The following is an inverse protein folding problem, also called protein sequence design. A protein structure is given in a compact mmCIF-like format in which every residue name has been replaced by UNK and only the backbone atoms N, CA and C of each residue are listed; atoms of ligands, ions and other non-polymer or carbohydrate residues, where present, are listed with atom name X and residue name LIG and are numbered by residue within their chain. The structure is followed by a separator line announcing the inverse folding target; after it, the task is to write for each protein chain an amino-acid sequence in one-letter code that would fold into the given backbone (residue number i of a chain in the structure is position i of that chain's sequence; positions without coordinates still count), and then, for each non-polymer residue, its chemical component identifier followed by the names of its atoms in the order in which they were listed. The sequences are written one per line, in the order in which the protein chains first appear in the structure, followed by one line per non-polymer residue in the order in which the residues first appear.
data_IF_110911226298
#
_entry.id   IF_110911226298
#
_cell.length_a   1.000
_cell.length_b   1.000
_cell.length_c   1.000
_cell.angle_alpha   90.00
_cell.angle_beta   90.00
_cell.angle_gamma   90.00
#
_symmetry.space_group_name_H-M   'P 1'
#
loop_
_entity.id
_entity.type
_entity.pdbx_description
1 polymer ?
#
# COMPACT_ATOMS: atom_id res chain seq x y z
N UNK A 1 -68.09 -7.88 10.57
CA UNK A 1 -67.31 -8.09 11.40
C UNK A 1 -66.02 -6.69 11.04
N UNK A 2 -65.73 -6.49 12.05
CA UNK A 2 -64.87 -5.63 12.31
C UNK A 2 -63.18 -5.64 12.19
N UNK A 3 -62.53 -5.35 11.67
CA UNK A 3 -61.36 -5.92 12.03
C UNK A 3 -60.38 -5.08 12.69
N UNK A 4 -60.36 -5.92 13.93
CA UNK A 4 -58.98 -5.24 14.64
C UNK A 4 -57.84 -5.46 14.25
N UNK A 5 -57.43 -4.01 14.11
CA UNK A 5 -56.38 -3.66 13.81
C UNK A 5 -54.84 -3.67 14.80
N UNK A 6 -54.15 -5.00 15.22
CA UNK A 6 -52.86 -4.89 16.11
C UNK A 6 -51.81 -4.19 15.59
N UNK A 7 -52.19 -2.91 16.93
CA UNK A 7 -50.75 -2.61 16.47
C UNK A 7 -49.75 -3.06 17.44
N UNK A 8 -48.62 -3.95 16.23
CA UNK A 8 -47.62 -4.32 16.70
C UNK A 8 -46.57 -3.14 16.94
N UNK A 9 -45.75 -2.98 17.88
CA UNK A 9 -44.87 -1.92 18.62
C UNK A 9 -43.71 -2.30 17.82
N UNK A 10 -43.46 -1.56 16.92
CA UNK A 10 -42.35 -1.70 16.28
C UNK A 10 -41.17 -1.29 17.39
N UNK A 11 -40.36 -2.77 16.93
CA UNK A 11 -38.83 -2.96 17.96
C UNK A 11 -38.23 -2.07 16.90
N UNK A 12 -37.51 -0.93 17.37
CA UNK A 12 -36.83 0.36 16.98
C UNK A 12 -35.31 -0.40 16.79
N UNK A 13 -35.16 -0.34 15.49
CA UNK A 13 -33.83 -1.30 15.45
C UNK A 13 -32.47 -0.42 16.04
N UNK A 14 -31.89 -1.54 17.34
CA UNK A 14 -30.56 -1.14 18.11
C UNK A 14 -29.47 -0.95 17.06
N UNK A 15 -29.58 -1.37 15.75
CA UNK A 15 -27.75 -0.93 15.00
C UNK A 15 -27.97 0.23 14.20
N UNK A 16 -27.25 0.96 14.26
CA UNK A 16 -26.66 2.06 13.00
C UNK A 16 -25.85 2.82 13.54
N UNK A 17 -25.96 3.80 12.80
CA UNK A 17 -24.75 5.16 13.15
C UNK A 17 -24.93 5.93 14.52
N UNK A 18 -26.31 6.04 14.50
CA UNK A 18 -26.99 6.49 15.91
C UNK A 18 -26.70 6.30 16.83
N UNK A 19 -26.92 4.67 17.00
CA UNK A 19 -26.43 3.63 17.64
C UNK A 19 -25.08 3.70 18.42
N UNK A 20 -24.05 3.98 17.46
CA UNK A 20 -22.79 3.79 17.39
C UNK A 20 -22.07 5.28 18.33
N UNK A 21 -23.27 6.01 18.48
CA UNK A 21 -22.92 7.46 19.42
C UNK A 21 -23.26 6.96 20.40
N UNK A 22 -22.60 5.96 21.52
CA UNK A 22 -23.01 5.99 22.67
C UNK A 22 -21.70 6.95 23.55
N UNK A 23 -21.92 7.71 24.53
CA UNK A 23 -21.37 8.32 25.29
C UNK A 23 -21.97 8.21 26.84
N UNK A 24 -20.68 7.63 27.75
CA UNK A 24 -20.98 7.73 29.39
C UNK A 24 -22.00 8.75 29.69
N UNK A 25 -22.72 8.96 30.47
CA UNK A 25 -23.24 10.21 31.08
C UNK A 25 -23.40 9.92 32.89
N UNK A 26 -22.03 10.60 33.51
CA UNK A 26 -22.26 10.42 34.97
C UNK A 26 -23.22 11.31 35.70
N UNK A 27 -23.99 10.68 36.28
CA UNK A 27 -25.15 11.61 36.91
C UNK A 27 -25.06 12.04 37.73
N UNK A 28 -24.06 11.70 38.38
CA UNK A 28 -23.34 12.56 39.95
C UNK A 28 -22.28 13.73 39.70
N UNK A 29 -21.50 13.69 39.14
CA UNK A 29 -20.46 14.74 38.39
C UNK A 29 -21.51 15.92 37.36
N UNK A 30 -22.80 15.04 36.37
CA UNK A 30 -23.05 16.09 35.67
C UNK A 30 -22.00 16.00 34.10
N UNK A 31 -21.00 15.04 34.38
CA UNK A 31 -19.96 14.96 33.07
C UNK A 31 -20.56 14.00 32.05
N UNK A 32 -20.16 14.67 30.98
CA UNK A 32 -20.35 13.81 29.54
C UNK A 32 -19.11 13.46 29.26
N UNK A 33 -18.32 12.01 28.60
CA UNK A 33 -17.59 11.76 27.60
C UNK A 33 -18.13 10.86 26.61
N UNK A 34 -17.78 11.88 25.67
CA UNK A 34 -18.04 10.96 24.06
C UNK A 34 -16.51 10.16 24.12
N UNK A 35 -16.12 9.32 24.48
CA UNK A 35 -14.96 8.99 24.71
C UNK A 35 -14.63 7.80 23.02
N UNK A 36 -15.83 7.36 22.22
CA UNK A 36 -16.36 7.02 21.40
C UNK A 36 -15.62 7.00 20.02
N UNK A 37 -16.15 8.57 19.59
CA UNK A 37 -16.87 8.61 18.05
C UNK A 37 -15.26 9.37 17.75
N UNK A 38 -14.71 10.33 18.73
CA UNK A 38 -13.48 11.10 18.14
C UNK A 38 -12.60 10.35 17.97
N UNK A 39 -11.86 9.42 18.88
CA UNK A 39 -11.17 8.63 18.50
C UNK A 39 -11.15 7.38 17.69
N UNK A 40 -12.22 6.56 16.76
CA UNK A 40 -12.40 6.06 16.05
C UNK A 40 -11.87 6.66 14.72
N UNK A 41 -12.66 7.61 14.67
CA UNK A 41 -12.33 8.90 13.42
C UNK A 41 -10.86 8.90 13.32
N UNK A 42 -10.26 9.34 14.56
CA UNK A 42 -8.85 9.68 14.42
C UNK A 42 -7.97 8.59 14.54
N UNK A 43 -8.44 7.15 14.93
CA UNK A 43 -7.76 6.15 14.32
C UNK A 43 -7.69 5.78 12.90
N UNK A 44 -8.84 5.61 12.34
CA UNK A 44 -9.34 5.33 10.45
C UNK A 44 -8.68 6.32 9.87
N UNK A 45 -8.21 8.05 10.47
CA UNK A 45 -7.69 8.80 9.81
C UNK A 45 -5.95 8.58 9.89
N UNK A 46 -5.84 8.10 10.97
CA UNK A 46 -4.20 7.43 11.16
C UNK A 46 -3.94 6.31 10.08
N UNK A 47 -4.74 5.25 10.26
CA UNK A 47 -4.84 4.17 9.56
C UNK A 47 -4.71 4.81 7.83
N UNK A 48 -5.72 5.36 7.36
CA UNK A 48 -5.36 5.38 6.09
C UNK A 48 -4.19 6.34 5.64
N UNK A 49 -3.42 7.66 6.45
CA UNK A 49 -2.63 8.42 6.15
C UNK A 49 -1.24 7.41 6.33
N UNK A 50 -0.63 6.56 7.52
CA UNK A 50 0.31 5.55 7.55
C UNK A 50 0.36 4.89 6.28
N UNK A 51 -0.83 3.96 5.72
CA UNK A 51 -0.86 3.31 4.75
C UNK A 51 -0.75 3.90 3.20
N UNK A 52 -1.65 5.17 3.14
CA UNK A 52 -1.17 5.91 2.04
C UNK A 52 0.47 6.47 1.41
N UNK A 53 1.27 6.93 3.03
CA UNK A 53 2.39 7.30 2.63
C UNK A 53 3.24 5.84 2.77
N UNK A 54 2.99 5.05 3.48
CA UNK A 54 4.20 3.88 3.02
C UNK A 54 4.04 3.07 2.06
N UNK A 55 2.95 2.00 1.78
CA UNK A 55 2.68 1.43 0.81
C UNK A 55 2.14 2.35 -0.68
N UNK A 56 1.95 3.17 -0.35
CA UNK A 56 1.69 3.94 -1.92
C UNK A 56 2.06 4.86 -2.48
N UNK A 57 3.06 5.63 -1.59
CA UNK A 57 3.87 6.63 -1.59
C UNK A 57 5.83 5.76 -1.66
N UNK A 58 6.07 5.72 -0.52
CA UNK A 58 7.06 5.20 -0.03
C UNK A 58 7.49 3.80 -0.92
N UNK A 59 6.89 3.27 -0.98
CA UNK A 59 6.87 1.64 -1.57
C UNK A 59 7.18 2.00 -3.40
N UNK A 60 6.65 2.76 -4.21
CA UNK A 60 6.73 2.91 -5.64
C UNK A 60 8.38 3.76 -5.74
N UNK A 61 8.38 4.97 -4.22
CA UNK A 61 9.91 5.45 -4.46
C UNK A 61 10.87 4.63 -4.52
N UNK A 62 11.04 3.58 -3.79
CA UNK A 62 12.28 2.84 -3.37
C UNK A 62 12.14 1.63 -4.48
N UNK A 63 10.92 1.25 -4.83
CA UNK A 63 11.50 0.98 -6.68
C UNK A 63 12.20 1.64 -7.68
N UNK A 64 11.60 3.44 -7.56
CA UNK A 64 11.81 4.20 -8.67
C UNK A 64 13.06 4.47 -7.95
N UNK A 65 14.13 4.34 -7.24
CA UNK A 65 15.46 4.55 -6.49
C UNK A 65 16.37 3.71 -7.12
N UNK A 66 15.99 2.03 -6.89
CA UNK A 66 16.72 1.14 -7.37
C UNK A 66 16.62 1.01 -8.89
N UNK A 67 16.20 1.82 -9.77
CA UNK A 67 15.70 1.91 -11.21
C UNK A 67 16.88 3.09 -11.98
N UNK A 68 16.82 4.20 -11.17
CA UNK A 68 17.60 5.38 -11.40
C UNK A 68 18.99 5.36 -11.14
N UNK A 69 19.11 4.64 -9.79
CA UNK A 69 20.68 4.72 -9.11
C UNK A 69 21.26 3.78 -9.92
N UNK A 70 20.63 2.31 -9.80
CA UNK A 70 21.34 1.62 -10.43
C UNK A 70 22.40 1.61 -11.78
N UNK A 71 21.78 2.51 -13.00
CA UNK A 71 22.41 2.58 -13.61
C UNK A 71 23.34 2.99 -14.12
N UNK A 72 24.00 4.04 -12.68
CA UNK A 72 25.15 4.68 -12.09
C UNK A 72 26.00 3.91 -11.57
N UNK A 73 27.40 3.78 -12.83
CA UNK A 73 28.33 2.69 -11.25
C UNK A 73 29.23 3.09 -10.71
N UNK A 74 29.28 4.88 -10.43
CA UNK A 74 29.11 5.69 -8.97
C UNK A 74 28.64 5.67 -7.99
N UNK A 75 27.32 5.18 -8.08
CA UNK A 75 26.11 5.02 -7.00
C UNK A 75 26.04 3.02 -6.48
N UNK A 76 27.42 2.35 -6.85
CA UNK A 76 27.27 0.98 -6.40
C UNK A 76 28.18 1.50 -5.45
N UNK A 77 28.06 0.73 -4.02
CA UNK A 77 26.51 0.38 -3.46
C UNK A 77 25.35 1.14 -2.89
N UNK A 78 25.64 2.04 -3.30
CA UNK A 78 24.69 3.06 -2.04
C UNK A 78 23.26 2.96 -2.93
N UNK A 79 23.05 3.20 -4.01
CA UNK A 79 21.50 2.65 -4.81
C UNK A 79 20.86 1.31 -3.74
N UNK A 80 21.57 0.44 -3.59
CA UNK A 80 21.25 -1.33 -2.57
C UNK A 80 20.74 -0.34 -1.29
N UNK A 81 21.59 0.12 -1.09
CA UNK A 81 21.41 0.75 0.73
C UNK A 81 20.12 1.72 0.57
N UNK A 82 20.30 2.28 -0.34
CA UNK A 82 19.00 3.05 -0.21
C UNK A 82 17.60 2.61 -0.69
N UNK A 83 17.77 1.58 -1.51
CA UNK A 83 16.57 0.47 -2.03
C UNK A 83 15.82 -0.13 -0.83
N UNK A 84 17.18 -0.55 -0.20
CA UNK A 84 16.62 -1.38 1.31
C UNK A 84 16.39 -0.74 2.53
N UNK A 85 16.80 0.39 2.67
CA UNK A 85 16.38 1.13 3.51
C UNK A 85 14.99 1.79 3.38
N UNK A 86 14.62 2.39 2.64
CA UNK A 86 13.85 3.18 1.99
C UNK A 86 12.38 2.12 2.39
N UNK A 87 12.70 1.08 1.71
CA UNK A 87 11.81 -0.15 1.18
C UNK A 87 11.47 -0.74 3.24
N UNK A 88 12.63 -0.84 4.27
CA UNK A 88 12.63 -1.31 5.16
C UNK A 88 11.63 -0.21 6.09
N UNK A 89 11.90 1.18 5.93
CA UNK A 89 11.08 2.14 6.65
C UNK A 89 9.50 2.10 6.00
N UNK A 90 9.01 2.03 4.91
CA UNK A 90 7.34 1.59 4.23
C UNK A 90 7.33 0.56 5.17
N UNK A 91 7.69 -0.48 5.26
CA UNK A 91 7.25 -2.00 5.71
C UNK A 91 6.96 -1.73 6.93
N UNK A 92 7.82 -1.15 7.69
CA UNK A 92 7.67 -1.24 9.40
C UNK A 92 6.27 0.01 9.47
N UNK A 93 6.85 1.03 8.98
CA UNK A 93 5.41 1.96 8.73
C UNK A 93 3.84 1.40 8.77
N UNK A 94 3.97 0.82 7.42
CA UNK A 94 2.72 -0.21 6.77
C UNK A 94 2.65 -1.34 7.53
N UNK A 95 3.23 -1.77 8.41
CA UNK A 95 3.03 -2.85 9.64
C UNK A 95 2.29 -2.18 10.31
N UNK A 96 2.60 -1.02 11.15
CA UNK A 96 1.82 -0.22 11.87
C UNK A 96 0.35 0.24 11.26
N UNK A 97 0.51 0.65 10.06
CA UNK A 97 -1.05 0.82 9.34
C UNK A 97 -1.81 -0.28 9.42
N UNK A 98 -1.19 -1.21 8.88
CA UNK A 98 -1.87 -2.59 8.67
C UNK A 98 -2.58 -3.00 10.31
N UNK A 99 -2.40 -3.03 11.16
CA UNK A 99 -2.22 -4.07 12.66
C UNK A 99 -3.54 -2.70 13.01
N UNK A 100 -3.20 -1.31 13.00
CA UNK A 100 -4.43 -0.57 13.49
C UNK A 100 -5.85 -0.42 12.55
N UNK A 101 -5.47 -1.19 10.91
CA UNK A 101 -6.40 -1.53 10.39
C UNK A 101 -7.68 -2.59 10.53
N UNK A 102 -6.53 -3.26 11.29
CA UNK A 102 -7.41 -5.30 11.75
C UNK A 102 -8.10 -4.89 13.65
N UNK A 103 -7.59 -3.77 14.13
CA UNK A 103 -7.93 -3.33 15.19
C UNK A 103 -9.41 -2.77 15.12
N UNK A 104 -9.25 -1.79 13.99
CA UNK A 104 -10.90 -1.11 13.84
C UNK A 104 -11.59 -2.30 13.24
N UNK A 105 -10.81 -2.91 12.62
CA UNK A 105 -12.28 -3.86 12.15
C UNK A 105 -12.40 -4.79 12.82
N UNK A 106 -11.83 -5.40 14.27
CA UNK A 106 -12.36 -6.04 15.22
C UNK A 106 -13.51 -5.17 15.91
N UNK A 107 -13.13 -3.74 16.10
CA UNK A 107 -14.03 -3.09 16.76
C UNK A 107 -15.62 -2.98 16.36
N UNK A 108 -15.66 -3.13 15.16
CA UNK A 108 -16.67 -2.75 14.14
C UNK A 108 -17.70 -4.19 13.49
N UNK A 109 -18.75 -4.66 14.36
CA UNK A 109 -19.36 -6.21 14.44
C UNK A 109 -20.40 -6.11 13.36
N UNK A 110 -20.79 -5.14 12.49
CA UNK A 110 -21.71 -4.78 11.52
C UNK A 110 -21.77 -4.50 10.24
N UNK A 111 -20.67 -4.04 9.87
CA UNK A 111 -20.22 -3.67 8.56
C UNK A 111 -18.63 -4.37 8.39
N UNK A 112 -18.95 -5.31 7.27
CA UNK A 112 -17.80 -5.88 6.83
C UNK A 112 -16.87 -5.51 5.15
N UNK A 113 -16.46 -4.58 5.51
CA UNK A 113 -15.37 -3.82 4.35
C UNK A 113 -14.72 -4.93 3.55
N UNK A 114 -15.44 -6.43 3.71
CA UNK A 114 -14.82 -7.09 3.24
C UNK A 114 -13.43 -7.33 2.07
N UNK A 115 -13.71 -6.87 0.90
CA UNK A 115 -12.98 -6.40 -0.27
C UNK A 115 -11.54 -5.61 0.33
N UNK A 116 -11.84 -4.34 0.97
CA UNK A 116 -10.37 -3.59 1.22
C UNK A 116 -9.76 -4.48 2.21
N UNK A 117 -10.29 -5.06 3.76
CA UNK A 117 -9.67 -6.04 4.47
C UNK A 117 -8.82 -7.57 3.82
N UNK A 118 -9.61 -7.68 2.98
CA UNK A 118 -8.77 -9.25 2.18
C UNK A 118 -7.82 -8.83 1.32
N UNK A 119 -7.88 -7.80 0.59
CA UNK A 119 -7.03 -6.71 0.01
C UNK A 119 -5.94 -6.86 0.75
N UNK A 120 -5.86 -6.00 1.54
CA UNK A 120 -4.76 -5.36 2.88
C UNK A 120 -4.01 -6.64 3.34
N UNK A 121 -5.05 -7.92 3.50
CA UNK A 121 -4.35 -9.05 4.43
C UNK A 121 -3.78 -9.55 3.10
N UNK A 122 -3.80 -9.57 1.80
CA UNK A 122 -3.10 -10.35 0.72
C UNK A 122 -1.91 -9.39 0.68
N UNK A 123 -1.86 -8.58 0.36
CA UNK A 123 -0.90 -7.22 0.69
C UNK A 123 0.32 -7.41 1.44
N UNK A 124 -0.29 -7.40 2.66
CA UNK A 124 0.46 -7.65 3.54
C UNK A 124 1.09 -8.65 3.60
N UNK A 125 0.54 -9.90 3.43
CA UNK A 125 1.32 -11.04 3.27
C UNK A 125 2.70 -11.24 2.16
N UNK A 126 2.32 -10.40 1.07
CA UNK A 126 3.33 -10.27 -0.62
C UNK A 126 4.38 -9.52 0.03
N UNK A 127 4.02 -8.24 0.95
CA UNK A 127 5.05 -7.58 1.05
C UNK A 127 6.01 -8.04 2.57
N UNK A 128 5.28 -8.67 3.50
CA UNK A 128 5.99 -9.81 3.71
C UNK A 128 7.06 -10.89 3.39
N UNK A 129 6.53 -11.05 2.09
CA UNK A 129 7.03 -12.40 1.18
C UNK A 129 8.65 -11.44 0.31
N UNK A 130 8.13 -9.99 0.38
CA UNK A 130 8.85 -9.13 -0.10
C UNK A 130 10.47 -8.76 0.54
N UNK A 131 10.21 -9.17 2.07
CA UNK A 131 11.06 -8.72 3.24
C UNK A 131 12.13 -9.69 3.17
N UNK A 132 11.44 -10.89 3.05
CA UNK A 132 12.24 -12.19 2.90
C UNK A 132 13.08 -12.31 1.78
N UNK A 133 12.68 -11.62 0.58
CA UNK A 133 13.43 -11.83 -0.63
C UNK A 133 14.98 -11.05 -0.25
N UNK A 134 15.07 -10.11 1.18
CA UNK A 134 16.55 -9.81 1.22
C UNK A 134 17.24 -10.67 1.65
N UNK A 135 16.51 -11.73 2.54
CA UNK A 135 17.36 -12.94 3.55
C UNK A 135 17.48 -14.03 2.69
N UNK A 136 16.89 -14.74 1.99
CA UNK A 136 16.97 -15.43 1.17
C UNK A 136 17.59 -14.93 -0.59
N UNK A 137 18.73 -13.71 -0.50
CA UNK A 137 19.17 -13.33 -1.77
C UNK A 137 20.57 -14.03 -1.87
N UNK A 138 20.13 -15.09 -3.20
CA UNK A 138 21.51 -15.62 -3.62
C UNK A 138 22.66 -14.69 -3.88
N UNK A 139 23.93 -15.24 -3.92
CA UNK A 139 25.18 -14.54 -4.45
C UNK A 139 25.00 -14.29 -5.71
N UNK A 140 25.77 -13.40 -6.38
CA UNK A 140 25.00 -13.30 -8.00
C UNK A 140 25.27 -14.47 -8.45
N UNK A 141 26.40 -14.76 -8.50
CA UNK A 141 27.03 -16.44 -9.48
C UNK A 141 26.56 -17.68 -9.01
N UNK A 142 24.70 -18.05 -8.14
CA UNK A 142 24.39 -18.69 -8.10
C UNK A 142 22.90 -18.71 -8.80
N UNK A 143 22.95 -20.39 -9.32
CA UNK A 143 21.80 -20.27 -10.39
C UNK A 143 20.43 -20.10 -10.37
N UNK A 144 20.16 -19.51 -8.64
CA UNK A 144 18.66 -19.31 -8.12
C UNK A 144 18.47 -17.55 -8.17
N UNK A 145 19.69 -17.09 -8.66
CA UNK A 145 19.73 -15.71 -8.20
C UNK A 145 19.00 -15.44 -9.67
N UNK A 146 18.31 -16.00 -10.68
CA UNK A 146 17.90 -15.70 -11.50
C UNK A 146 16.51 -16.07 -11.19
N UNK A 147 15.64 -17.07 -10.79
CA UNK A 147 14.74 -17.03 -10.42
C UNK A 147 14.41 -16.55 -9.29
N UNK A 148 15.10 -16.00 -8.23
CA UNK A 148 14.91 -14.95 -7.13
C UNK A 148 14.61 -13.57 -7.62
N UNK A 149 15.31 -13.19 -9.03
CA UNK A 149 14.75 -11.79 -9.59
C UNK A 149 13.17 -11.85 -10.21
N UNK A 150 13.13 -13.30 -10.48
CA UNK A 150 11.77 -13.43 -11.37
C UNK A 150 10.48 -12.86 -10.12
N UNK A 151 11.13 -13.38 -9.16
CA UNK A 151 9.99 -13.66 -7.76
C UNK A 151 9.88 -12.30 -7.25
N UNK A 152 11.33 -11.57 -6.93
CA UNK A 152 10.93 -10.17 -6.48
C UNK A 152 10.50 -9.48 -6.93
N UNK A 153 10.73 -9.35 -8.38
CA UNK A 153 10.28 -8.24 -9.46
C UNK A 153 8.88 -8.36 -9.74
N UNK A 154 8.30 -9.39 -9.77
CA UNK A 154 7.17 -9.82 -9.81
C UNK A 154 5.89 -9.70 -8.58
N UNK A 155 6.38 -10.23 -7.58
CA UNK A 155 6.19 -9.90 -6.27
C UNK A 155 6.02 -8.41 -5.98
N UNK A 156 6.55 -7.71 -6.00
CA UNK A 156 7.27 -6.40 -6.17
C UNK A 156 5.66 -5.56 -7.20
N UNK A 157 6.05 -5.87 -8.08
CA UNK A 157 5.09 -5.37 -8.90
C UNK A 157 3.49 -5.03 -8.39
N UNK A 158 3.38 -6.48 -7.85
CA UNK A 158 2.18 -6.93 -7.50
C UNK A 158 1.59 -5.98 -6.16
N UNK A 159 2.45 -5.99 -5.28
CA UNK A 159 1.99 -5.28 -4.19
C UNK A 159 2.15 -3.57 -4.18
N UNK A 160 2.73 -2.94 -5.13
CA UNK A 160 2.66 -1.67 -5.61
C UNK A 160 1.20 -1.56 -6.39
N UNK A 161 0.70 -2.57 -7.04
CA UNK A 161 -0.60 -2.17 -7.60
C UNK A 161 -1.47 -2.40 -6.93
N UNK A 162 -1.66 -3.93 -6.17
CA UNK A 162 -2.62 -4.14 -5.06
C UNK A 162 -2.85 -2.97 -3.84
N UNK A 163 -1.55 -2.10 -3.77
CA UNK A 163 -1.72 -1.02 -2.62
C UNK A 163 -2.61 0.34 -2.93
N UNK A 164 -2.35 0.55 -4.64
CA UNK A 164 -2.81 1.84 -5.05
C UNK A 164 -4.49 1.49 -5.24
N UNK A 165 -4.99 -0.23 -5.65
CA UNK A 165 -6.69 -0.30 -5.58
C UNK A 165 -6.92 -0.64 -4.09
N UNK A 166 -5.81 -0.81 -2.99
CA UNK A 166 -6.44 -1.12 -1.81
C UNK A 166 -6.49 0.31 -1.08
N UNK A 167 -6.05 1.43 -1.84
CA UNK A 167 -6.11 2.80 -1.06
C UNK A 167 -7.20 3.31 -1.59
N UNK A 168 -7.36 3.50 -2.71
CA UNK A 168 -8.57 4.17 -3.50
C UNK A 168 -9.55 2.97 -2.66
N UNK A 169 -9.97 2.25 -2.09
CA UNK A 169 -11.40 1.45 -1.71
C UNK A 169 -11.33 1.88 -0.58
N UNK A 170 -10.02 2.31 0.39
CA UNK A 170 -9.66 3.11 1.53
C UNK A 170 -10.31 4.53 1.65
N UNK A 171 -9.94 5.12 0.36
CA UNK A 171 -10.58 6.57 0.69
C UNK A 171 -12.21 6.55 0.32
N UNK A 172 -12.91 5.59 -0.68
CA UNK A 172 -14.20 5.11 -0.55
C UNK A 172 -14.95 5.13 0.56
N UNK A 173 -14.27 3.81 1.18
CA UNK A 173 -14.73 4.30 2.89
C UNK A 173 -14.65 5.20 3.69
N UNK A 174 -13.57 5.84 3.85
CA UNK A 174 -13.42 7.24 4.89
C UNK A 174 -14.37 8.23 4.36
N UNK A 175 -14.22 8.09 2.58
CA UNK A 175 -14.82 9.43 2.20
C UNK A 175 -14.39 10.62 2.17
N UNK A 176 -12.71 10.89 2.37
CA UNK A 176 -12.41 12.57 2.64
C UNK A 176 -13.10 13.47 1.58
N UNK A 177 -12.55 14.63 2.07
CA UNK A 177 -11.99 15.63 1.21
C UNK A 177 -12.10 15.31 -0.35
N UNK A 178 -12.63 15.85 -1.34
CA UNK A 178 -12.04 15.29 -2.62
C UNK A 178 -10.37 15.97 -2.79
N UNK A 179 -9.90 17.07 -2.55
CA UNK A 179 -8.80 17.21 -2.42
C UNK A 179 -7.78 16.22 -1.97
N UNK A 180 -8.08 15.57 -1.17
CA UNK A 180 -6.98 14.35 -0.16
C UNK A 180 -7.20 13.41 -1.62
N UNK A 181 -7.84 12.76 -2.30
CA UNK A 181 -8.11 12.12 -3.19
C UNK A 181 -7.12 12.40 -4.62
N UNK A 182 -8.21 13.57 -5.11
CA UNK A 182 -6.78 14.48 -6.00
C UNK A 182 -5.04 14.11 -5.43
N UNK A 183 -5.13 14.81 -4.55
CA UNK A 183 -3.83 14.96 -4.11
C UNK A 183 -2.95 13.66 -4.42
N UNK A 184 -3.30 12.31 -4.30
CA UNK A 184 -2.64 10.90 -4.03
C UNK A 184 -2.99 10.77 -5.38
N UNK A 185 -3.87 11.09 -6.31
CA UNK A 185 -3.96 10.56 -8.09
C UNK A 185 -2.65 11.71 -8.21
N UNK A 186 -2.43 13.26 -7.75
CA UNK A 186 -1.49 13.44 -8.41
C UNK A 186 -0.14 12.67 -8.67
N UNK A 187 0.07 12.45 -6.77
CA UNK A 187 1.38 11.87 -6.44
C UNK A 187 1.67 10.62 -7.37
N UNK A 188 0.19 9.63 -7.70
CA UNK A 188 0.42 8.66 -8.52
C UNK A 188 1.17 8.96 -9.76
N UNK A 189 0.52 9.87 -10.89
CA UNK A 189 0.65 10.74 -12.01
C UNK A 189 2.28 10.92 -12.23
N UNK A 190 2.66 11.73 -11.08
CA UNK A 190 3.55 12.62 -11.14
C UNK A 190 4.81 10.62 -11.15
N UNK A 191 4.41 9.97 -9.86
CA UNK A 191 5.60 8.74 -10.40
C UNK A 191 5.34 7.53 -11.73
N UNK A 192 4.00 7.40 -12.02
CA UNK A 192 3.87 7.10 -13.36
C UNK A 192 4.82 8.23 -14.75
N UNK A 193 4.43 9.21 -14.41
CA UNK A 193 5.66 9.94 -15.56
C UNK A 193 6.56 9.74 -15.28
N UNK A 194 7.13 9.72 -14.04
CA UNK A 194 8.54 9.61 -13.94
C UNK A 194 9.21 8.19 -14.22
N UNK A 195 8.01 7.02 -14.17
CA UNK A 195 8.90 5.56 -14.50
C UNK A 195 8.58 5.64 -16.38
N UNK A 196 8.23 6.56 -16.98
CA UNK A 196 7.53 6.55 -18.59
C UNK A 196 8.92 7.15 -19.02
N UNK A 197 9.13 8.20 -18.07
CA UNK A 197 10.48 9.07 -18.37
C UNK A 197 11.46 8.24 -18.73
N UNK A 198 12.02 7.33 -17.38
CA UNK A 198 12.81 6.60 -17.47
C UNK A 198 12.89 5.50 -18.34
N UNK A 199 11.70 4.74 -19.11
CA UNK A 199 11.57 3.69 -19.78
C UNK A 199 11.88 4.45 -21.30
N UNK A 200 11.55 6.01 -21.82
CA UNK A 200 11.89 6.30 -22.69
C UNK A 200 13.39 6.58 -22.94
N UNK A 201 14.35 7.06 -21.66
CA UNK A 201 15.43 7.61 -21.78
C UNK A 201 16.11 6.30 -22.20
N UNK A 202 16.29 5.26 -21.93
CA UNK A 202 16.31 4.22 -21.57
C UNK A 202 16.57 3.25 -23.23
N UNK A 203 15.11 3.65 -23.70
CA UNK A 203 15.10 2.54 -24.92
C UNK A 203 16.17 3.93 -25.76
N UNK A 204 15.96 5.58 -25.64
CA UNK A 204 16.74 6.24 -26.53
C UNK A 204 18.45 6.18 -26.66
N UNK A 205 18.72 5.99 -25.42
CA UNK A 205 20.10 5.35 -25.44
C UNK A 205 20.22 3.94 -25.88
N UNK A 206 19.34 3.00 -26.13
CA UNK A 206 19.16 1.24 -26.66
C UNK A 206 19.29 2.05 -28.00
N UNK A 207 18.40 2.98 -28.47
CA UNK A 207 18.28 3.51 -29.80
C UNK A 207 19.73 3.87 -30.69
N UNK A 208 20.07 4.52 -29.90
CA UNK A 208 21.79 5.17 -30.00
C UNK A 208 22.94 4.33 -30.27
N UNK A 209 22.61 3.12 -29.28
CA UNK A 209 23.34 1.80 -28.97
C UNK A 209 22.89 0.55 -30.18
N UNK A 210 21.82 1.08 -31.48
CA UNK A 210 21.57 -0.26 -32.32
C UNK A 210 23.02 0.07 -33.34
N UNK A 211 23.46 1.56 -34.03
CA UNK A 211 24.93 1.13 -34.30
C UNK A 211 26.15 1.16 -33.63
N UNK A 212 26.09 0.51 -32.08
CA UNK A 212 27.13 -0.54 -31.41
C UNK A 212 26.58 -1.83 -31.28
N UNK A 213 25.56 -2.22 -31.66
CA UNK A 213 24.92 -3.47 -31.60
C UNK A 213 25.61 -4.74 -31.77
N UNK A 214 26.52 -4.76 -32.52
CA UNK A 214 27.47 -6.26 -32.91
C UNK A 214 28.44 -6.18 -31.77
N UNK A 215 28.82 -5.28 -30.83
CA UNK A 215 29.66 -5.39 -29.57
C UNK A 215 28.86 -6.28 -28.48
N UNK A 216 27.56 -5.90 -28.34
CA UNK A 216 26.59 -6.39 -27.20
C UNK A 216 25.36 -7.17 -27.16
N UNK A 217 26.06 -8.65 -28.40
CA UNK A 217 24.74 -9.82 -27.88
C UNK A 217 24.41 -10.11 -26.41
N UNK A 218 25.42 -9.47 -25.69
CA UNK A 218 25.06 -9.75 -24.25
C UNK A 218 24.60 -9.24 -23.43
N UNK A 219 23.40 -7.84 -23.86
CA UNK A 219 22.40 -7.50 -22.87
C UNK A 219 21.09 -7.94 -23.86
N UNK A 220 20.54 -8.77 -23.86
CA UNK A 220 19.48 -9.68 -23.54
C UNK A 220 19.09 -9.54 -22.16
N UNK A 221 17.32 -9.68 -22.44
CA UNK A 221 16.81 -9.67 -20.95
C UNK A 221 17.03 -10.58 -19.98
N UNK A 222 18.16 -11.80 -20.56
CA UNK A 222 19.00 -12.37 -19.78
C UNK A 222 19.82 -12.07 -18.52
N UNK A 223 20.30 -10.86 -19.04
CA UNK A 223 21.57 -9.91 -18.06
C UNK A 223 21.35 -9.17 -17.15
N UNK A 224 19.98 -8.10 -17.46
CA UNK A 224 19.22 -7.57 -16.34
C UNK A 224 18.88 -8.20 -15.48
N UNK A 225 18.32 -9.76 -15.05
CA UNK A 225 18.62 -10.68 -14.47
C UNK A 225 19.70 -11.39 -13.55
N UNK A 226 20.86 -10.92 -14.29
CA UNK A 226 22.26 -11.52 -13.19
C UNK A 226 22.39 -10.53 -12.36
N UNK A 227 21.76 -8.90 -12.36
CA UNK A 227 22.04 -7.64 -12.02
C UNK A 227 21.22 -7.28 -10.80
N UNK A 228 20.21 -8.05 -10.97
CA UNK A 228 19.05 -7.57 -9.72
C UNK A 228 19.40 -8.42 -8.58
#
# INVERSE_FOLDING_TARGET
MVQFLVMLSQVHATSGANVQSMGTLNLLSGESSSTGGNDRIRKRNIHGVLNAVSWGILLPIGALIARYLKVFKSADPAWFYLHVSCQSIAYIVGVAGWGTGLKLGSESASIQYDAHRTIGIILFCLGTLQVFALLLRPKPDHKYRFYWNIYHHLVGYSVIILSIINIFKGFNILNPDKKWKNAYIGVIAALAFECCLVRRLHLVSCGEKEKVRDCWKDASWHEWIKWG
#
